data_IF_493157738311
#
_entry.id   IF_493157738311
#
_cell.length_a   1.000
_cell.length_b   1.000
_cell.length_c   1.000
_cell.angle_alpha   90.00
_cell.angle_beta   90.00
_cell.angle_gamma   90.00
#
_symmetry.space_group_name_H-M   'P 1'
#
loop_
_entity.id
_entity.type
_entity.pdbx_description
1 polymer ?
#
# COMPACT_ATOMS: atom_id res chain seq x y z
N UNK A 1 5.13 15.79 -18.87
CA UNK A 1 4.93 15.61 -18.06
C UNK A 1 4.55 14.26 -17.02
N UNK A 2 5.53 13.96 -16.95
CA UNK A 2 5.07 12.72 -16.11
C UNK A 2 3.92 12.00 -15.26
N UNK A 3 3.45 11.00 -15.31
CA UNK A 3 2.61 10.39 -14.46
C UNK A 3 3.23 8.85 -14.08
N UNK A 4 3.50 8.95 -12.53
CA UNK A 4 4.39 8.32 -12.22
C UNK A 4 3.93 7.47 -11.04
N UNK A 5 4.10 5.73 -11.01
CA UNK A 5 3.03 5.09 -10.34
C UNK A 5 4.34 4.60 -9.23
N UNK A 6 3.90 4.80 -7.87
CA UNK A 6 4.38 4.11 -6.73
C UNK A 6 4.12 3.07 -6.18
N UNK A 7 4.65 1.95 -5.97
CA UNK A 7 4.27 0.50 -5.61
C UNK A 7 5.20 0.36 -4.78
N UNK A 8 4.70 -0.22 -3.82
CA UNK A 8 5.64 -1.48 -2.41
C UNK A 8 6.14 -2.88 -3.52
N UNK A 9 7.46 -2.61 -3.37
CA UNK A 9 7.86 -3.83 -3.76
C UNK A 9 8.28 -4.92 -3.11
N UNK A 10 8.03 -4.98 -1.72
CA UNK A 10 8.04 -6.04 -0.75
C UNK A 10 6.51 -6.60 -0.62
N UNK A 11 6.38 -6.81 1.24
CA UNK A 11 5.17 -6.81 2.08
C UNK A 11 4.54 -5.63 2.52
N UNK A 12 5.13 -4.66 2.07
CA UNK A 12 4.00 -2.85 2.56
C UNK A 12 5.08 -2.92 3.64
N UNK A 13 4.50 -1.61 3.91
CA UNK A 13 5.37 -0.61 5.36
C UNK A 13 6.65 -0.61 4.80
N UNK A 14 7.35 -0.52 3.37
CA UNK A 14 8.62 0.43 2.74
C UNK A 14 8.55 1.55 3.13
N UNK A 15 7.48 2.44 3.68
CA UNK A 15 7.98 3.92 3.53
C UNK A 15 7.30 4.78 2.42
N UNK A 16 6.84 3.95 1.55
CA UNK A 16 5.92 4.56 0.62
C UNK A 16 5.41 6.15 0.87
N UNK A 17 4.55 6.16 1.96
CA UNK A 17 4.51 7.87 2.24
C UNK A 17 4.96 8.60 2.26
N UNK A 18 6.54 8.37 3.38
CA UNK A 18 7.85 9.46 2.65
C UNK A 18 8.32 9.54 1.04
N UNK A 19 8.16 8.20 0.34
CA UNK A 19 8.67 8.40 -1.08
C UNK A 19 7.37 9.69 -2.12
N UNK A 20 6.06 9.22 -1.57
CA UNK A 20 4.72 9.82 -2.42
C UNK A 20 4.78 11.39 -1.71
N UNK A 21 5.24 11.72 -0.32
CA UNK A 21 5.17 13.50 -0.26
C UNK A 21 6.40 13.52 -0.94
N UNK A 22 7.60 13.35 -0.64
CA UNK A 22 8.26 14.04 -1.57
C UNK A 22 8.20 14.91 -3.08
N UNK A 23 7.21 13.64 -3.27
CA UNK A 23 6.68 14.11 -4.59
C UNK A 23 5.67 14.62 -4.46
N UNK A 24 4.73 14.73 -3.69
CA UNK A 24 3.31 15.55 -3.39
C UNK A 24 3.69 17.46 -3.28
N UNK A 25 4.55 17.61 -3.01
CA UNK A 25 4.96 19.09 -3.33
C UNK A 25 5.42 19.53 -4.68
N UNK A 26 5.55 18.59 -5.58
CA UNK A 26 6.23 18.90 -7.02
C UNK A 26 5.06 18.70 -8.33
N UNK A 27 4.14 17.85 -7.21
CA UNK A 27 2.91 17.37 -8.42
C UNK A 27 1.65 17.88 -8.33
N UNK A 28 0.47 17.99 -9.65
CA UNK A 28 -0.56 18.35 -9.64
C UNK A 28 -1.39 17.07 -8.98
N UNK A 29 -1.48 16.27 -8.93
CA UNK A 29 -2.59 15.05 -8.96
C UNK A 29 -1.55 13.93 -8.05
N UNK A 30 -2.36 13.62 -6.57
CA UNK A 30 -1.57 12.52 -5.86
C UNK A 30 -2.90 11.52 -6.21
N UNK A 31 -2.88 10.00 -6.52
CA UNK A 31 -4.30 9.65 -6.65
C UNK A 31 -4.20 7.86 -5.93
N UNK A 32 -5.28 7.82 -4.86
CA UNK A 32 -5.06 6.48 -4.20
C UNK A 32 -5.74 5.48 -5.57
N UNK A 33 -5.31 4.51 -5.60
CA UNK A 33 -5.78 3.70 -6.64
C UNK A 33 -6.34 2.31 -6.35
N UNK A 34 -5.80 1.54 -4.98
CA UNK A 34 -6.44 0.34 -4.71
C UNK A 34 -6.62 0.71 -3.08
N UNK A 35 -7.18 -0.49 -2.76
CA UNK A 35 -7.32 -0.54 -1.13
C UNK A 35 -8.24 0.10 -0.37
N UNK A 36 -8.70 0.60 0.41
CA UNK A 36 -8.94 0.66 1.17
C UNK A 36 -8.93 1.83 2.40
N UNK A 37 -9.34 1.43 3.77
CA UNK A 37 -8.55 2.42 5.30
C UNK A 37 -7.94 1.12 5.61
N UNK A 38 -7.45 0.14 4.92
CA UNK A 38 -6.57 -1.06 5.73
C UNK A 38 -5.25 -1.10 5.65
N UNK A 39 -4.67 0.15 5.05
CA UNK A 39 -3.42 0.30 5.25
C UNK A 39 -3.38 1.84 5.89
N UNK A 40 -2.29 1.76 6.73
CA UNK A 40 -1.79 3.06 7.63
C UNK A 40 -0.84 3.88 6.95
N UNK A 41 -0.66 4.93 6.17
CA UNK A 41 0.18 5.70 6.02
C UNK A 41 0.75 6.65 7.31
N UNK A 42 2.03 6.95 7.44
CA UNK A 42 2.49 8.02 8.34
C UNK A 42 3.27 8.94 7.55
N UNK A 43 2.65 10.04 7.61
CA UNK A 43 3.47 11.39 6.79
C UNK A 43 4.06 12.14 7.84
N UNK A 44 5.33 12.65 7.55
CA UNK A 44 5.20 13.08 8.88
C UNK A 44 5.99 15.01 7.91
N UNK A 45 5.40 16.32 8.39
CA UNK A 45 5.66 17.53 7.84
C UNK A 45 5.95 18.19 8.89
N UNK A 46 7.24 18.49 8.95
CA UNK A 46 7.68 19.33 10.18
C UNK A 46 7.86 18.38 11.16
N UNK A 47 7.39 18.90 12.18
CA UNK A 47 7.05 18.18 13.54
C UNK A 47 5.83 17.55 13.75
N UNK A 48 4.95 17.80 12.86
CA UNK A 48 3.57 16.58 13.13
C UNK A 48 3.82 15.66 12.20
N UNK A 49 3.20 14.85 12.95
CA UNK A 49 3.49 13.37 12.28
C UNK A 49 1.68 13.18 12.08
N UNK A 50 0.90 12.44 10.45
CA UNK A 50 -0.13 11.94 10.19
C UNK A 50 -0.48 11.08 9.66
N UNK A 51 -1.22 10.15 10.64
CA UNK A 51 -1.93 9.11 10.04
C UNK A 51 -2.99 8.86 8.94
N UNK A 52 -2.46 8.63 7.65
CA UNK A 52 -3.41 8.22 6.87
C UNK A 52 -3.85 7.05 6.80
N UNK A 53 -5.33 7.01 6.36
CA UNK A 53 -5.87 5.20 6.21
C UNK A 53 -6.17 5.40 4.70
N UNK A 54 -7.34 6.30 4.73
CA UNK A 54 -8.08 6.35 3.49
C UNK A 54 -7.44 7.29 2.50
N UNK A 55 -7.17 8.68 3.21
CA UNK A 55 -7.11 9.80 2.06
C UNK A 55 -5.41 9.69 1.42
N UNK A 56 -5.35 10.04 0.11
CA UNK A 56 -4.14 10.24 -0.28
C UNK A 56 -3.08 10.72 0.46
N UNK A 57 -1.94 10.57 0.19
CA UNK A 57 -0.81 11.65 1.22
C UNK A 57 -0.85 12.65 0.77
N UNK A 58 -1.19 13.03 -0.67
CA UNK A 58 -1.53 14.60 -1.27
C UNK A 58 -1.87 15.25 -0.29
N UNK A 59 -3.16 14.69 0.33
CA UNK A 59 -3.86 15.91 1.07
C UNK A 59 -3.25 17.14 2.01
N UNK A 60 -1.80 16.51 2.16
CA UNK A 60 -1.28 17.73 2.80
C UNK A 60 -0.02 18.39 2.37
N UNK A 61 -0.19 18.39 0.95
CA UNK A 61 0.53 19.16 -0.08
C UNK A 61 -0.74 20.29 -0.74
N UNK A 62 -0.03 21.72 0.19
CA UNK A 62 -0.93 22.90 -0.61
C UNK A 62 -0.98 23.04 -2.32
N UNK A 63 -1.24 22.89 -2.88
CA UNK A 63 -1.50 23.01 -4.44
C UNK A 63 -1.63 21.80 -5.26
N UNK A 64 -1.75 20.63 -4.63
CA UNK A 64 -2.01 18.99 -4.96
C UNK A 64 -3.48 18.97 -5.01
N UNK A 65 -3.64 18.53 -5.54
CA UNK A 65 -5.47 17.95 -5.85
C UNK A 65 -5.52 15.89 -5.53
N UNK A 66 -6.00 15.87 -4.24
CA UNK A 66 -5.64 14.21 -3.87
C UNK A 66 -7.17 13.86 -3.88
N UNK A 67 -6.40 12.63 -4.75
CA UNK A 67 -7.34 11.83 -5.41
C UNK A 67 -8.14 10.42 -5.26
N UNK A 68 -9.05 9.83 -4.65
CA UNK A 68 -9.62 8.70 -4.70
C UNK A 68 -10.16 8.02 -5.59
N UNK A 69 -9.43 7.26 -6.56
CA UNK A 69 -9.73 6.70 -7.74
C UNK A 69 -11.01 5.40 -7.73
N UNK A 70 -11.53 4.77 -8.50
CA UNK A 70 -12.40 3.89 -8.62
C UNK A 70 -11.77 2.44 -8.03
N UNK A 71 -10.81 2.49 -8.04
CA UNK A 71 -9.99 1.21 -7.56
C UNK A 71 -9.93 0.66 -5.78
N UNK A 72 -10.28 1.92 -4.95
CA UNK A 72 -10.13 2.15 -3.93
C UNK A 72 -12.03 1.82 -3.56
N UNK A 73 -12.13 0.82 -2.06
CA UNK A 73 -13.03 0.75 -1.88
C UNK A 73 -12.96 1.41 0.00
N UNK A 74 -14.14 2.65 -0.37
CA UNK A 74 -14.50 3.14 0.40
C UNK A 74 -15.40 3.94 1.63
N UNK A 75 -14.71 3.12 3.27
CA UNK A 75 -15.64 3.69 4.29
C UNK A 75 -15.91 4.67 4.66
N UNK A 76 -17.21 5.59 4.16
CA UNK A 76 -17.62 6.88 4.43
C UNK A 76 -17.12 7.66 6.09
N UNK A 77 -17.79 6.45 6.73
CA UNK A 77 -17.73 7.03 7.95
C UNK A 77 -15.87 7.24 8.48
N UNK A 78 -15.44 6.42 8.04
CA UNK A 78 -13.57 6.80 8.21
C UNK A 78 -13.41 7.47 7.16
N UNK A 79 -14.13 8.26 6.25
CA UNK A 79 -13.62 9.10 5.26
C UNK A 79 -13.57 10.20 6.18
N UNK A 80 -14.98 10.21 6.58
CA UNK A 80 -15.78 11.89 6.92
C UNK A 80 -14.08 12.03 8.24
N UNK A 81 -14.31 10.79 9.20
CA UNK A 81 -13.28 10.90 10.55
C UNK A 81 -11.83 11.35 10.17
N UNK A 82 -11.13 11.05 9.06
CA UNK A 82 -10.25 11.69 8.62
C UNK A 82 -10.52 12.84 8.04
N UNK A 83 -11.35 13.23 6.98
CA UNK A 83 -11.26 14.95 6.93
C UNK A 83 -11.52 15.41 8.38
N UNK A 84 -12.11 15.77 9.03
CA UNK A 84 -12.91 16.14 9.98
C UNK A 84 -11.42 16.39 11.27
N UNK A 85 -10.54 15.45 11.03
CA UNK A 85 -9.76 15.30 11.77
C UNK A 85 -8.32 15.94 11.38
N UNK A 86 -8.05 15.90 10.01
CA UNK A 86 -7.25 17.25 9.34
C UNK A 86 -7.32 18.29 8.94
N UNK A 87 -9.18 18.24 9.14
CA UNK A 87 -9.30 19.88 9.03
C UNK A 87 -9.15 20.36 10.74
N UNK A 88 -9.36 19.80 11.26
CA UNK A 88 -9.55 20.26 13.31
C UNK A 88 -7.87 20.77 13.42
N UNK A 89 -6.75 20.16 12.59
CA UNK A 89 -5.15 20.60 12.52
C UNK A 89 -5.01 21.88 11.42
N UNK A 90 -5.94 22.35 10.67
CA UNK A 90 -5.75 23.49 10.00
C UNK A 90 -5.11 22.83 8.16
N UNK A 91 -5.70 21.27 7.85
CA UNK A 91 -5.39 21.05 6.48
C UNK A 91 -6.76 21.54 5.53
N UNK A 92 -6.23 22.29 4.66
CA UNK A 92 -7.77 22.33 3.92
C UNK A 92 -7.55 21.14 2.79
N UNK A 93 -8.94 20.36 2.91
CA UNK A 93 -9.37 18.94 2.85
C UNK A 93 -10.11 19.61 1.28
N UNK A 94 -10.78 20.60 0.80
CA UNK A 94 -11.95 21.15 0.04
C UNK A 94 -11.48 20.84 -1.56
N UNK A 95 -10.38 20.32 -1.56
CA UNK A 95 -9.74 19.72 -2.91
C UNK A 95 -9.83 18.55 -2.93
N UNK A 96 -10.48 17.54 -2.36
CA UNK A 96 -10.54 16.22 -2.46
C UNK A 96 -11.49 15.83 -3.50
N UNK A 97 -11.23 15.05 -4.27
CA UNK A 97 -11.90 14.05 -5.47
C UNK A 97 -12.19 12.85 -4.84
N UNK A 98 -13.34 12.46 -4.62
CA UNK A 98 -13.45 10.92 -4.98
C UNK A 98 -14.45 10.25 -6.35
N UNK A 99 -14.17 9.33 -6.56
CA UNK A 99 -14.79 8.74 -7.90
C UNK A 99 -15.97 8.15 -7.85
N UNK A 100 -17.13 8.87 -8.48
CA UNK A 100 -18.55 8.26 -8.51
C UNK A 100 -18.63 6.62 -8.90
N UNK A 101 -17.42 5.73 -9.69
CA UNK A 101 -17.43 4.71 -9.65
C UNK A 101 -16.83 3.98 -8.22
N UNK A 102 -15.84 4.88 -7.55
CA UNK A 102 -15.56 4.19 -6.55
C UNK A 102 -16.61 3.32 -5.29
N UNK A 103 -15.99 1.69 -4.77
CA UNK A 103 -17.38 1.20 -4.13
C UNK A 103 -17.19 1.64 -2.72
N UNK A 104 -18.37 1.43 -2.12
CA UNK A 104 -18.73 1.79 -0.81
C UNK A 104 -18.25 0.58 0.30
N UNK A 105 -17.77 0.76 1.41
CA UNK A 105 -17.87 -0.62 1.97
C UNK A 105 -19.65 -0.20 3.18
N UNK A 106 -19.74 -0.93 3.18
CA UNK A 106 -21.24 -1.17 4.19
C UNK A 106 -20.99 -1.70 5.29
N UNK A 107 -21.70 -1.38 6.26
CA UNK A 107 -21.70 -2.67 7.42
C UNK A 107 -21.61 -3.72 7.70
N UNK A 108 -22.73 -4.36 6.51
CA UNK A 108 -22.93 -5.67 6.46
C UNK A 108 -21.09 -6.37 6.06
N UNK A 109 -20.99 -5.32 5.62
CA UNK A 109 -18.99 -6.29 5.05
C UNK A 109 -18.29 -5.99 6.01
N UNK A 110 -18.19 -5.20 6.51
CA UNK A 110 -17.79 -4.73 8.05
C UNK A 110 -17.53 -6.44 9.09
N UNK A 111 -18.99 -6.70 9.05
CA UNK A 111 -19.05 -7.62 9.82
C UNK A 111 -18.81 -8.78 9.32
N UNK A 112 -19.30 -9.58 8.19
CA UNK A 112 -18.57 -10.24 7.40
C UNK A 112 -17.36 -10.42 7.68
N UNK A 113 -16.67 -9.49 7.20
CA UNK A 113 -15.10 -9.91 7.44
C UNK A 113 -14.77 -10.22 8.79
N UNK A 114 -15.33 -9.54 10.22
CA UNK A 114 -14.95 -10.01 11.45
C UNK A 114 -15.69 -11.49 11.59
N UNK A 115 -16.61 -11.91 11.25
CA UNK A 115 -17.03 -13.17 11.45
C UNK A 115 -16.43 -14.27 10.64
N UNK A 116 -16.47 -14.12 9.53
CA UNK A 116 -15.45 -15.32 8.28
C UNK A 116 -14.40 -15.40 8.88
N UNK A 117 -13.24 -14.76 9.35
CA UNK A 117 -12.07 -14.55 10.25
C UNK A 117 -12.77 -15.59 11.46
N UNK A 118 -12.88 -15.13 12.36
CA UNK A 118 -13.39 -16.11 13.40
C UNK A 118 -13.90 -17.50 12.93
N UNK A 119 -15.08 -17.80 11.77
CA UNK A 119 -15.44 -18.76 11.37
C UNK A 119 -13.79 -19.96 10.89
N UNK A 120 -13.36 -18.75 10.44
CA UNK A 120 -12.00 -19.76 9.68
C UNK A 120 -11.09 -20.01 10.89
N UNK A 121 -10.71 -19.85 12.05
CA UNK A 121 -10.19 -20.49 13.17
C UNK A 121 -8.99 -20.38 12.71
N UNK A 122 -7.91 -21.50 13.11
CA UNK A 122 -7.14 -21.86 12.47
C UNK A 122 -5.84 -21.65 11.12
N UNK A 123 -6.93 -21.09 10.41
CA UNK A 123 -7.06 -21.08 9.20
C UNK A 123 -7.41 -19.32 8.57
N UNK A 124 -7.41 -18.45 9.51
CA UNK A 124 -7.62 -17.26 9.25
C UNK A 124 -6.55 -16.62 8.25
N UNK A 125 -7.26 -15.77 7.44
CA UNK A 125 -5.63 -14.56 6.80
C UNK A 125 -5.06 -14.02 7.58
N UNK A 126 -6.08 -13.47 8.73
CA UNK A 126 -4.61 -12.23 9.90
C UNK A 126 -5.54 -10.68 9.11
N UNK A 127 -6.97 -10.91 8.14
CA UNK A 127 -7.16 -9.70 7.88
C UNK A 127 -7.56 -8.27 9.10
N UNK A 128 -7.79 -7.28 8.39
CA UNK A 128 -8.17 -6.09 9.25
C UNK A 128 -9.33 -6.04 10.06
N UNK A 129 -10.60 -7.02 9.30
CA UNK A 129 -11.88 -6.59 9.88
C UNK A 129 -12.30 -5.77 9.20
N UNK A 130 -12.03 -4.82 8.34
CA UNK A 130 -12.65 -3.53 8.07
C UNK A 130 -13.70 -3.62 6.59
N UNK A 131 -13.79 -4.70 6.40
CA UNK A 131 -14.55 -5.17 5.16
C UNK A 131 -14.11 -4.88 3.61
N UNK A 132 -12.76 -4.75 3.47
CA UNK A 132 -12.28 -4.87 2.21
C UNK A 132 -12.29 -5.80 1.53
N UNK A 133 -11.99 -7.25 1.87
CA UNK A 133 -12.31 -8.34 1.14
C UNK A 133 -13.76 -8.74 0.67
N UNK A 134 -14.72 -8.68 1.49
CA UNK A 134 -16.12 -8.40 1.42
C UNK A 134 -16.61 -8.02 0.23
N UNK A 135 -16.01 -6.32 0.50
CA UNK A 135 -16.23 -5.57 -0.81
C UNK A 135 -16.04 -5.39 -2.03
N UNK A 136 -14.41 -6.07 -2.17
CA UNK A 136 -13.99 -6.31 -3.35
C UNK A 136 -15.06 -7.83 -4.13
N UNK A 137 -14.83 -8.68 -3.23
CA UNK A 137 -16.06 -9.65 -4.28
C UNK A 137 -16.95 -9.32 -4.33
N UNK A 138 -18.03 -8.17 -3.39
CA UNK A 138 -19.24 -7.40 -4.17
C UNK A 138 -19.09 -6.74 -5.50
N UNK A 139 -17.84 -6.59 -5.57
CA UNK A 139 -17.53 -5.73 -6.96
C UNK A 139 -17.35 -6.47 -8.28
N UNK A 140 -16.61 -8.07 -7.62
CA UNK A 140 -16.53 -8.73 -8.82
C UNK A 140 -17.76 -9.56 -9.04
N UNK A 141 -18.89 -9.88 -7.79
CA UNK A 141 -20.24 -10.72 -8.41
C UNK A 141 -20.58 -9.30 -8.54
N UNK A 142 -21.06 -8.14 -8.42
CA UNK A 142 -21.48 -7.11 -9.25
C UNK A 142 -22.50 -7.12 -8.34
N UNK A 143 -22.69 -6.52 -7.63
CA UNK A 143 -23.80 -6.71 -6.36
C UNK A 143 -23.00 -5.81 -5.29
N UNK A 144 -22.10 -4.80 -5.41
CA UNK A 144 -21.43 -3.83 -5.16
C UNK A 144 -22.09 -2.33 -4.85
N UNK A 145 -22.16 -2.10 -4.28
CA UNK A 145 -22.44 -0.52 -4.38
C UNK A 145 -21.50 0.67 -4.26
N UNK A 146 -22.24 1.10 -5.00
CA UNK A 146 -20.63 2.53 -5.88
C UNK A 146 -21.47 4.05 -4.78
N UNK A 147 -20.55 4.75 -4.87
CA UNK A 147 -20.52 6.33 -4.64
C UNK A 147 -21.30 7.17 -5.61
N UNK A 148 -21.74 7.06 -6.70
CA UNK A 148 -22.62 7.44 -7.28
C UNK A 148 -24.42 6.72 -6.65
N UNK A 149 -24.59 5.60 -6.42
CA UNK A 149 -25.68 5.06 -5.90
C UNK A 149 -26.23 6.19 -4.60
N UNK A 150 -25.38 6.99 -4.04
CA UNK A 150 -25.87 7.57 -2.93
C UNK A 150 -27.05 9.04 -3.55
N UNK A 151 -26.95 9.20 -4.77
CA UNK A 151 -27.76 10.30 -5.21
C UNK A 151 -29.04 10.07 -5.92
N UNK A 152 -29.64 8.62 -5.36
CA UNK A 152 -30.84 7.58 -5.81
C UNK A 152 -31.16 7.01 -5.92
N UNK A 153 -31.59 7.55 -3.84
CA UNK A 153 -32.55 6.84 -2.96
C UNK A 153 -33.12 5.41 -3.02
N UNK A 154 -33.79 5.29 -4.58
CA UNK A 154 -34.50 4.13 -5.10
C UNK A 154 -34.21 3.56 -5.30
N UNK A 155 -32.66 3.80 -6.50
CA UNK A 155 -31.72 2.63 -7.31
C UNK A 155 -30.93 1.80 -5.58
N UNK A 156 -30.59 2.80 -4.68
CA UNK A 156 -29.54 2.48 -3.44
C UNK A 156 -30.46 1.91 -2.93
N UNK A 157 -31.52 1.55 -2.39
CA UNK A 157 -32.63 0.97 -1.81
C UNK A 157 -32.54 -0.78 -2.19
N UNK A 158 -32.79 -0.72 -4.16
CA UNK A 158 -32.94 -1.99 -4.64
C UNK A 158 -31.64 -2.45 -4.50
N UNK A 159 -30.40 -1.95 -4.66
CA UNK A 159 -29.25 -2.96 -4.66
C UNK A 159 -28.80 -3.10 -3.05
N UNK A 160 -29.44 -2.22 -2.37
CA UNK A 160 -29.25 -2.89 -0.58
C UNK A 160 -29.80 -3.76 -0.87
N UNK A 161 -31.10 -3.95 -0.79
CA UNK A 161 -32.08 -5.16 -0.91
C UNK A 161 -31.68 -6.49 -1.17
N UNK A 162 -31.55 -5.84 -2.59
CA UNK A 162 -30.51 -7.38 -3.46
C UNK A 162 -29.23 -8.02 -2.82
N UNK A 163 -28.12 -7.06 -2.39
CA UNK A 163 -26.88 -7.22 -1.50
C UNK A 163 -27.18 -8.54 -0.64
N UNK A 164 -28.17 -7.58 0.58
CA UNK A 164 -28.75 -8.26 1.83
C UNK A 164 -29.44 -9.79 1.48
N UNK A 165 -30.42 -9.55 0.32
CA UNK A 165 -30.84 -11.16 0.32
C UNK A 165 -30.18 -12.12 0.33
N UNK A 166 -28.74 -12.17 -0.10
CA UNK A 166 -27.67 -13.39 -0.22
C UNK A 166 -27.12 -13.63 1.66
N UNK A 167 -26.77 -11.97 1.84
CA UNK A 167 -25.40 -12.57 2.78
C UNK A 167 -26.51 -11.88 4.37
N UNK A 168 -27.83 -11.90 4.40
CA UNK A 168 -28.30 -12.33 5.65
C UNK A 168 -29.25 -13.59 5.36
N UNK A 169 -29.12 -14.28 4.82
CA UNK A 169 -28.91 -15.65 4.47
C UNK A 169 -27.54 -16.45 5.39
N UNK A 170 -26.24 -15.81 4.68
CA UNK A 170 -25.23 -16.40 5.40
C UNK A 170 -25.22 -16.22 6.80
N UNK A 171 -25.40 -15.00 6.99
CA UNK A 171 -25.30 -14.23 8.26
C UNK A 171 -25.72 -15.40 9.67
N UNK A 172 -27.37 -15.34 9.13
CA UNK A 172 -28.27 -16.03 10.62
C UNK A 172 -27.60 -17.23 9.85
N UNK A 173 -27.85 -18.07 8.99
CA UNK A 173 -27.99 -19.68 8.89
C UNK A 173 -26.44 -20.21 9.24
N UNK A 174 -25.64 -19.50 8.42
CA UNK A 174 -24.13 -20.17 8.47
C UNK A 174 -23.48 -19.52 9.46
N UNK A 175 -23.70 -18.11 10.17
CA UNK A 175 -22.76 -17.62 11.17
C UNK A 175 -23.29 -17.38 12.54
N UNK A 176 -25.02 -17.77 12.37
CA UNK A 176 -25.46 -17.06 13.69
C UNK A 176 -25.62 -15.90 14.28
N UNK A 177 -25.98 -15.24 13.34
CA UNK A 177 -26.20 -13.79 13.53
C UNK A 177 -27.51 -12.85 13.13
N UNK A 178 -27.42 -11.81 13.27
CA UNK A 178 -29.25 -10.89 13.04
C UNK A 178 -28.37 -10.64 11.59
N UNK A 179 -29.64 -10.91 11.21
CA UNK A 179 -30.24 -10.14 9.87
C UNK A 179 -29.84 -8.24 10.11
N UNK A 180 -29.41 -8.21 8.85
CA UNK A 180 -29.68 -6.53 9.26
C UNK A 180 -30.86 -6.23 8.25
N UNK A 181 -31.46 -4.95 8.16
CA UNK A 181 -32.60 -4.26 7.87
C UNK A 181 -32.27 -3.48 6.78
N UNK A 182 -32.88 -3.50 5.51
CA UNK A 182 -32.75 -2.78 4.09
C UNK A 182 -32.62 -1.06 4.28
N UNK A 183 -33.60 -0.83 5.16
CA UNK A 183 -34.09 0.42 5.79
C UNK A 183 -33.24 0.96 6.59
N UNK A 184 -32.43 0.29 7.20
CA UNK A 184 -31.47 0.71 8.49
C UNK A 184 -29.92 0.93 7.95
N UNK A 185 -29.76 -0.02 6.80
CA UNK A 185 -28.61 0.73 5.46
C UNK A 185 -28.88 1.49 4.45
N UNK A 186 -29.66 1.44 3.97
CA UNK A 186 -29.63 2.43 3.09
C UNK A 186 -30.06 4.38 4.08
N UNK A 187 -30.83 4.08 4.58
CA UNK A 187 -30.69 5.32 5.61
C UNK A 187 -29.24 6.19 6.20
N UNK A 188 -28.61 4.96 6.64
CA UNK A 188 -27.29 5.22 7.10
C UNK A 188 -26.24 5.56 6.00
N UNK A 189 -26.51 5.32 5.04
CA UNK A 189 -25.75 5.46 3.85
C UNK A 189 -26.36 6.99 3.10
N UNK A 190 -27.46 7.20 3.47
CA UNK A 190 -28.34 8.16 2.62
C UNK A 190 -27.72 9.73 3.67
N UNK A 191 -27.46 9.16 4.49
CA UNK A 191 -26.81 10.15 5.59
C UNK A 191 -25.35 11.13 4.83
N UNK A 192 -24.92 9.96 4.15
CA UNK A 192 -23.61 10.81 3.87
C UNK A 192 -23.54 11.55 2.75
N UNK A 193 -24.68 11.34 1.57
CA UNK A 193 -24.95 12.10 0.39
C UNK A 193 -24.97 13.09 0.44
N UNK A 194 -25.62 14.40 0.70
CA UNK A 194 -25.37 15.83 0.69
C UNK A 194 -23.23 15.81 1.09
N UNK A 195 -23.02 15.27 2.26
CA UNK A 195 -21.33 15.69 2.60
C UNK A 195 -20.60 14.99 1.33
N UNK A 196 -20.66 14.18 0.63
CA UNK A 196 -19.79 13.86 -0.10
C UNK A 196 -20.03 14.45 -1.73
N UNK A 197 -21.37 14.56 -1.89
CA UNK A 197 -21.25 15.54 -3.29
C UNK A 197 -20.67 16.07 -3.65
N UNK A 198 -20.14 17.29 -2.98
CA UNK A 198 -19.09 18.24 -3.45
C UNK A 198 -17.87 17.66 -3.69
N UNK A 199 -17.68 16.72 -3.27
CA UNK A 199 -15.83 15.74 -3.63
C UNK A 199 -16.10 14.72 -4.96
N UNK A 200 -17.61 14.54 -5.57
CA UNK A 200 -18.06 13.31 -6.30
C UNK A 200 -17.24 13.61 -8.18
N UNK A 201 -16.61 12.80 -8.85
CA UNK A 201 -15.99 13.55 -9.33
C UNK A 201 -15.91 12.36 -10.35
N UNK A 202 -16.30 12.38 -11.84
CA UNK A 202 -15.93 11.48 -13.05
C UNK A 202 -13.88 11.65 -12.67
N UNK A 203 -13.39 10.99 -12.31
CA UNK A 203 -12.19 11.00 -11.76
C UNK A 203 -10.86 10.57 -12.88
N UNK A 204 -12.08 9.44 -14.03
CA UNK A 204 -11.20 8.95 -15.23
C UNK A 204 -10.86 10.54 -16.12
N UNK A 205 -12.02 10.80 -16.05
CA UNK A 205 -11.90 12.14 -16.86
C UNK A 205 -11.14 13.44 -16.73
N UNK A 206 -11.52 13.63 -15.29
CA UNK A 206 -10.12 14.74 -15.06
C UNK A 206 -8.76 14.03 -15.00
N UNK A 207 -8.42 13.51 -14.63
CA UNK A 207 -7.18 12.77 -14.35
C UNK A 207 -6.64 12.54 -16.12
N UNK A 208 -7.22 11.73 -17.35
CA UNK A 208 -7.17 12.00 -18.21
C UNK A 208 -6.98 13.73 -19.17
N UNK A 209 -7.54 14.26 -18.71
CA UNK A 209 -7.87 15.40 -19.09
C UNK A 209 -6.37 16.43 -18.35
N UNK A 210 -6.28 16.50 -17.25
CA UNK A 210 -4.98 17.09 -16.76
C UNK A 210 -3.79 16.48 -17.41
N UNK A 211 -3.80 15.16 -17.51
CA UNK A 211 -2.54 14.50 -18.48
C UNK A 211 -1.99 15.25 -19.65
N UNK A 212 -3.74 15.42 -20.55
CA UNK A 212 -3.58 16.02 -21.49
C UNK A 212 -3.18 17.78 -21.54
N UNK A 213 -3.80 18.49 -20.58
CA UNK A 213 -2.89 19.48 -20.19
C UNK A 213 -1.48 19.48 -19.58
N UNK A 214 -0.82 17.96 -19.95
CA UNK A 214 0.84 18.61 -19.15
C UNK A 214 0.85 18.30 -17.71
N UNK A 215 0.12 18.06 -17.21
CA UNK A 215 0.16 18.08 -15.49
C UNK A 215 0.62 17.24 -15.01
N UNK A 216 1.36 16.60 -14.33
CA UNK A 216 1.95 15.78 -13.22
C UNK A 216 1.10 15.24 -12.20
N UNK A 217 0.89 14.05 -12.29
CA UNK A 217 0.60 12.61 -11.62
C UNK A 217 1.23 11.85 -11.10
N UNK A 218 0.89 11.61 -9.42
CA UNK A 218 1.45 10.46 -8.88
C UNK A 218 0.09 9.38 -8.58
N UNK A 219 0.47 8.06 -8.95
CA UNK A 219 -0.38 6.90 -8.32
C UNK A 219 0.31 6.50 -7.53
N UNK A 220 -0.42 6.14 -6.17
CA UNK A 220 -0.08 5.65 -4.84
C UNK A 220 -0.93 4.44 -4.68
N UNK A 221 -0.42 3.39 -4.31
CA UNK A 221 -0.62 1.92 -3.95
C UNK A 221 -0.62 2.64 -2.63
N UNK A 222 -1.76 1.31 -2.11
CA UNK A 222 -2.11 0.94 -0.54
C UNK A 222 -1.37 0.23 0.14
N UNK A 223 -1.07 -0.69 -1.09
CA UNK A 223 -0.26 -1.70 -0.19
C UNK A 223 1.05 -2.20 -1.43
N UNK A 224 1.69 -3.20 -1.12
CA UNK A 224 2.75 -4.13 -2.31
C UNK A 224 2.77 -5.09 -2.89
N UNK A 225 3.82 -5.24 -3.72
CA UNK A 225 3.70 -6.52 -4.95
C UNK A 225 3.47 -8.05 -4.33
N UNK A 226 3.97 -7.87 -3.22
CA UNK A 226 3.64 -9.19 -2.46
C UNK A 226 2.51 -9.57 -1.83
N UNK A 227 1.78 -8.28 -1.82
CA UNK A 227 0.52 -8.89 -1.23
C UNK A 227 -0.87 -8.31 -2.39
N UNK A 228 -0.58 -8.28 -3.35
CA UNK A 228 -1.19 -8.25 -4.47
C UNK A 228 -1.70 -9.54 -4.99
N UNK A 229 -2.97 -9.14 -5.33
CA UNK A 229 -4.40 -10.49 -5.27
C UNK A 229 -4.06 -11.60 -6.28
N UNK A 230 -3.43 -11.43 -7.19
CA UNK A 230 -2.97 -12.23 -8.43
C UNK A 230 -1.38 -12.44 -8.49
N UNK A 231 -0.68 -11.74 -7.76
CA UNK A 231 1.03 -11.67 -8.42
C UNK A 231 1.64 -11.59 -6.14
N UNK A 232 0.80 -11.71 -5.53
CA UNK A 232 1.61 -11.85 -4.25
C UNK A 232 1.24 -13.30 -3.84
N UNK A 233 1.90 -13.37 -2.39
CA UNK A 233 1.55 -14.33 -1.41
C UNK A 233 0.51 -15.06 -1.32
N UNK A 234 -0.50 -15.20 -1.96
CA UNK A 234 -1.56 -15.85 -2.03
C UNK A 234 -1.57 -17.04 -0.95
N UNK A 235 -2.91 -17.58 0.26
CA UNK A 235 -4.18 -16.80 0.03
C UNK A 235 -3.74 -15.39 1.30
N UNK A 236 -2.62 -15.17 1.54
CA UNK A 236 -2.06 -14.02 2.49
C UNK A 236 -1.58 -12.64 1.63
N UNK A 237 -2.67 -11.96 1.07
CA UNK A 237 -2.63 -11.28 0.09
C UNK A 237 -4.05 -10.40 0.87
N UNK A 238 -3.69 -9.06 0.14
CA UNK A 238 -4.80 -8.15 -0.24
C UNK A 238 -5.71 -8.56 -1.07
N UNK A 239 -7.08 -8.04 -1.34
CA UNK A 239 -7.87 -8.33 -2.21
C UNK A 239 -8.16 -7.36 -3.20
N UNK A 240 -7.35 -6.70 -3.29
CA UNK A 240 -6.78 -5.62 -4.59
C UNK A 240 -5.88 -5.92 -5.05
N UNK A 241 -5.66 -5.25 -6.41
CA UNK A 241 -4.53 -5.08 -7.57
C UNK A 241 -3.30 -3.89 -6.91
N UNK A 242 -2.67 -4.39 -6.16
CA UNK A 242 -1.18 -3.52 -5.37
C UNK A 242 -0.55 -3.14 -6.57
N UNK A 243 0.15 -3.54 -7.52
CA UNK A 243 1.37 -3.79 -8.69
C UNK A 243 0.76 -2.47 -9.88
N UNK A 244 1.87 -1.99 -10.57
CA UNK A 244 1.38 -1.38 -11.12
C UNK A 244 0.42 -0.44 -12.31
N UNK A 245 -0.02 -2.40 -12.48
CA UNK A 245 -1.31 -2.43 -13.12
C UNK A 245 -2.34 -1.59 -12.77
N UNK A 246 -2.21 -1.84 -11.40
CA UNK A 246 -3.48 -1.75 -10.26
C UNK A 246 -3.82 -0.25 -11.08
N UNK A 247 -3.02 0.61 -11.00
CA UNK A 247 -3.23 2.33 -11.29
C UNK A 247 -4.12 2.60 -12.68
N UNK A 248 -4.21 1.28 -13.32
CA UNK A 248 -4.62 1.77 -15.47
C UNK A 248 -6.09 1.44 -14.60
N UNK A 249 -6.34 0.30 -14.01
CA UNK A 249 -7.51 -0.18 -13.73
C UNK A 249 -8.11 0.78 -12.53
N UNK A 250 -7.67 0.71 -11.35
CA UNK A 250 -8.14 1.56 -10.67
C UNK A 250 -8.40 3.29 -10.47
N UNK A 251 -7.83 3.89 -11.65
CA UNK A 251 -7.74 5.51 -11.70
C UNK A 251 -8.57 5.48 -12.97
N UNK A 252 -8.64 4.75 -14.16
CA UNK A 252 -9.16 4.70 -15.34
C UNK A 252 -8.04 5.40 -16.49
N UNK A 253 -6.54 5.81 -15.78
CA UNK A 253 -5.79 5.87 -17.08
C UNK A 253 -5.13 4.67 -17.75
N UNK A 254 -5.18 5.04 -18.98
CA UNK A 254 -4.40 3.88 -20.07
C UNK A 254 -3.14 3.63 -19.77
N UNK A 255 -2.19 1.93 -20.04
CA UNK A 255 -1.39 1.83 -19.52
C UNK A 255 -0.35 2.43 -20.51
N UNK A 256 -0.41 3.11 -21.11
CA UNK A 256 0.84 4.09 -22.33
C UNK A 256 0.82 5.40 -21.66
N UNK A 257 -0.01 5.93 -21.16
CA UNK A 257 -0.20 7.27 -19.97
C UNK A 257 0.71 7.17 -19.05
N UNK A 258 1.29 6.22 -18.73
CA UNK A 258 2.35 5.51 -17.66
C UNK A 258 3.81 5.76 -17.80
N UNK A 259 4.57 6.80 -17.47
CA UNK A 259 5.82 6.98 -17.56
C UNK A 259 6.95 6.28 -17.10
N UNK A 260 6.66 5.90 -15.67
CA UNK A 260 7.66 5.79 -14.52
C UNK A 260 7.08 4.74 -13.28
N UNK A 261 7.58 4.06 -13.36
CA UNK A 261 7.18 3.12 -12.37
C UNK A 261 7.99 2.59 -10.91
N UNK A 262 7.87 3.72 -10.25
CA UNK A 262 8.48 3.48 -8.57
C UNK A 262 8.34 2.26 -7.68
N UNK A 263 9.13 1.61 -7.46
CA UNK A 263 9.40 0.72 -6.83
C UNK A 263 9.80 0.81 -5.11
N UNK A 264 9.03 1.19 -4.04
CA UNK A 264 10.05 1.34 -2.80
C UNK A 264 10.49 0.07 -2.08
N UNK A 265 11.55 0.20 -1.79
CA UNK A 265 12.00 -0.88 -0.73
C UNK A 265 12.80 -0.35 0.89
N UNK A 266 12.84 -1.59 1.25
CA UNK A 266 14.11 -1.00 2.28
C UNK A 266 15.03 -1.96 2.32
N UNK A 267 16.10 -1.05 3.21
CA UNK A 267 17.17 -2.17 3.14
C UNK A 267 17.05 -3.45 3.94
N UNK A 268 16.18 -3.60 4.51
CA UNK A 268 15.88 -4.97 4.89
C UNK A 268 14.36 -5.31 4.87
N UNK A 269 13.79 -6.43 5.34
CA UNK A 269 12.16 -6.88 4.97
C UNK A 269 11.92 -7.10 6.61
N UNK A 270 10.10 -6.27 5.81
CA UNK A 270 9.51 -6.61 6.77
C UNK A 270 8.11 -7.23 6.62
N UNK A 271 7.78 -8.04 6.94
CA UNK A 271 6.08 -8.21 6.87
C UNK A 271 5.06 -8.17 8.55
N UNK A 272 3.85 -8.14 7.75
CA UNK A 272 2.45 -8.08 8.93
C UNK A 272 1.69 -9.18 8.51
N UNK A 273 1.49 -9.93 9.80
CA UNK A 273 0.19 -11.07 9.41
C UNK A 273 1.12 -12.54 9.26
N UNK A 274 0.29 -13.02 8.74
CA UNK A 274 0.64 -14.83 8.32
C UNK A 274 1.33 -14.64 6.84
N UNK A 275 1.35 -15.96 6.52
CA UNK A 275 2.31 -16.51 5.33
C UNK A 275 3.78 -16.57 5.42
N UNK A 276 4.02 -17.46 4.10
CA UNK A 276 5.78 -17.17 4.19
C UNK A 276 6.66 -15.92 4.00
N UNK A 277 7.49 -16.22 4.33
CA UNK A 277 8.99 -15.38 4.79
C UNK A 277 10.09 -15.57 4.45
N UNK A 278 10.77 -16.04 3.74
CA UNK A 278 11.57 -16.68 3.47
C UNK A 278 13.34 -16.24 4.47
N UNK A 279 13.12 -15.11 4.12
CA UNK A 279 14.45 -14.40 5.21
C UNK A 279 14.04 -13.93 6.61
N UNK A 280 12.94 -14.24 7.04
CA UNK A 280 12.21 -14.03 8.46
C UNK A 280 13.63 -13.91 9.56
N UNK A 281 13.71 -13.78 10.52
CA UNK A 281 14.39 -13.49 11.66
C UNK A 281 14.02 -13.96 13.19
N UNK A 282 13.66 -15.12 13.56
CA UNK A 282 12.99 -15.40 14.70
C UNK A 282 14.59 -15.08 15.87
N UNK A 283 15.31 -14.02 15.92
CA UNK A 283 16.21 -14.31 16.68
C UNK A 283 16.99 -12.66 17.45
N UNK A 284 17.90 -12.32 17.95
CA UNK A 284 18.51 -11.43 18.46
C UNK A 284 18.46 -10.21 17.50
N UNK A 285 19.05 -10.42 16.17
CA UNK A 285 19.56 -10.14 14.83
C UNK A 285 18.00 -9.23 14.26
N UNK A 286 16.63 -10.00 14.22
CA UNK A 286 14.90 -9.73 14.13
C UNK A 286 14.91 -8.49 15.07
N UNK A 287 14.71 -9.02 16.36
CA UNK A 287 14.08 -8.32 17.22
C UNK A 287 15.29 -6.94 17.28
N UNK A 288 16.55 -6.60 16.82
CA UNK A 288 16.76 -5.77 16.87
C UNK A 288 17.08 -4.95 15.49
N UNK A 289 16.97 -5.64 14.75
CA UNK A 289 16.17 -4.54 12.80
C UNK A 289 14.67 -4.07 13.69
N UNK A 290 13.66 -4.53 14.12
CA UNK A 290 12.46 -4.64 14.86
C UNK A 290 12.75 -3.22 15.47
N UNK A 291 13.79 -2.88 16.40
CA UNK A 291 13.78 -1.70 17.67
C UNK A 291 14.07 -0.85 16.90
N UNK A 292 15.09 -0.54 16.29
CA UNK A 292 16.17 0.39 15.42
C UNK A 292 15.26 0.89 14.63
N UNK A 293 14.58 -0.26 13.37
CA UNK A 293 13.79 0.46 12.28
C UNK A 293 12.15 0.57 13.11
N UNK A 294 11.78 0.71 14.53
CA UNK A 294 10.78 0.85 14.80
C UNK A 294 9.43 0.32 14.32
N UNK A 295 9.51 -1.32 14.01
CA UNK A 295 8.81 -1.96 13.41
C UNK A 295 7.72 -2.29 14.21
N UNK A 296 6.46 -1.38 14.39
CA UNK A 296 5.69 -1.76 15.09
C UNK A 296 4.36 -0.97 14.22
N UNK A 297 3.14 -1.70 14.28
CA UNK A 297 1.93 -1.40 13.39
C UNK A 297 1.40 0.21 13.95
N UNK A 298 1.94 1.10 12.96
CA UNK A 298 0.79 2.71 13.18
C UNK A 298 -0.13 2.64 13.93
N UNK A 299 -1.42 1.60 13.43
CA UNK A 299 -2.14 1.78 14.79
C UNK A 299 -2.77 0.92 15.32
N UNK A 300 -1.88 -0.35 15.47
CA UNK A 300 -2.21 -1.20 16.62
C UNK A 300 -1.15 -1.62 17.49
N UNK A 301 -0.47 -0.62 17.37
CA UNK A 301 1.69 -1.24 17.75
C UNK A 301 1.77 -2.54 18.24
N UNK A 302 1.19 -3.39 17.19
CA UNK A 302 1.41 -4.48 17.02
C UNK A 302 2.77 -4.78 16.07
N UNK A 303 4.26 -5.28 16.69
CA UNK A 303 5.01 -6.06 16.30
C UNK A 303 5.07 -6.71 15.15
N UNK A 304 6.27 -5.99 13.88
CA UNK A 304 5.95 -6.40 12.68
C UNK A 304 7.41 -8.09 12.37
N UNK A 305 6.98 -8.92 11.93
CA UNK A 305 7.65 -9.80 11.39
C UNK A 305 8.98 -8.91 10.43
N UNK A 306 10.63 -9.37 11.13
CA UNK A 306 11.24 -8.54 10.58
C UNK A 306 12.57 -9.93 9.70
N UNK A 307 13.21 -9.11 8.66
CA UNK A 307 14.28 -10.72 7.95
C UNK A 307 15.09 -9.85 6.70
N UNK A 308 16.25 -10.12 6.33
CA UNK A 308 17.28 -9.80 5.46
C UNK A 308 16.68 -9.48 4.58
N UNK A 309 17.30 -8.20 4.00
CA UNK A 309 16.90 -7.96 2.48
C UNK A 309 16.47 -8.87 1.36
N UNK A 310 16.06 -9.38 0.58
CA UNK A 310 15.23 -10.78 -0.28
C UNK A 310 15.73 -9.88 -1.45
N UNK A 311 16.77 -10.07 -2.43
CA UNK A 311 16.62 -9.69 -4.23
C UNK A 311 15.74 -10.55 -4.97
N UNK A 312 15.53 -11.49 -4.61
CA UNK A 312 14.77 -12.77 -5.52
C UNK A 312 13.34 -11.94 -5.44
N UNK A 313 12.78 -11.63 -4.61
CA UNK A 313 11.83 -10.51 -4.41
C UNK A 313 11.42 -9.38 -5.14
N UNK A 314 12.56 -8.85 -4.91
CA UNK A 314 12.83 -7.27 -5.29
C UNK A 314 12.89 -7.56 -7.35
N UNK A 315 13.64 -8.59 -7.59
CA UNK A 315 13.97 -8.82 -8.70
C UNK A 315 12.38 -9.27 -9.36
N UNK A 316 11.67 -10.03 -8.16
CA UNK A 316 9.89 -10.23 -9.04
C UNK A 316 9.77 -8.97 -8.88
N UNK A 317 9.60 -8.27 -8.19
CA UNK A 317 8.64 -7.09 -7.89
C UNK A 317 9.10 -6.10 -9.54
N UNK A 318 10.40 -6.25 -9.53
CA UNK A 318 10.85 -5.38 -10.61
C UNK A 318 10.08 -5.78 -12.14
N UNK A 319 10.43 -6.74 -12.02
CA UNK A 319 9.43 -7.65 -13.13
C UNK A 319 8.12 -7.69 -13.32
N UNK A 320 7.38 -7.88 -12.38
CA UNK A 320 5.79 -7.84 -12.47
C UNK A 320 5.30 -6.60 -12.98
N UNK A 321 6.08 -5.10 -11.91
CA UNK A 321 5.76 -3.66 -12.08
C UNK A 321 6.14 -3.00 -12.93
N UNK A 322 7.48 -3.95 -13.75
CA UNK A 322 8.28 -2.74 -14.70
C UNK A 322 8.89 -1.97 -14.22
N UNK A 323 9.41 -2.02 -12.84
CA UNK A 323 10.08 -1.06 -12.46
C UNK A 323 11.22 -0.08 -12.86
N UNK A 324 10.56 1.17 -13.22
CA UNK A 324 11.89 2.36 -14.00
C UNK A 324 12.85 2.79 -13.17
N UNK A 325 12.59 2.74 -11.77
CA UNK A 325 13.59 3.30 -10.45
C UNK A 325 13.17 2.23 -9.17
N UNK A 326 13.74 2.42 -8.15
CA UNK A 326 13.79 2.36 -6.55
C UNK A 326 14.24 3.44 -6.09
N UNK A 327 13.31 3.12 -4.81
CA UNK A 327 13.81 3.82 -3.59
C UNK A 327 14.16 3.10 -2.50
N UNK A 328 15.26 3.45 -2.12
CA UNK A 328 15.74 2.42 -0.63
C UNK A 328 15.21 2.97 0.37
N UNK A 329 14.67 2.42 1.79
CA UNK A 329 14.12 3.30 2.82
C UNK A 329 15.26 2.71 3.71
N UNK A 330 15.25 3.73 4.99
CA UNK A 330 15.62 2.35 6.37
C UNK A 330 16.94 2.30 6.50
N UNK A 331 18.32 2.84 5.06
CA UNK A 331 19.63 2.29 5.40
C UNK A 331 20.51 2.62 6.77
N UNK A 332 19.85 3.60 7.38
CA UNK A 332 20.31 3.87 8.59
C UNK A 332 20.29 2.78 9.69
N UNK A 333 19.01 2.39 9.28
CA UNK A 333 18.50 0.66 10.32
C UNK A 333 20.16 -0.33 10.52
N UNK A 334 20.71 -0.17 9.42
CA UNK A 334 21.76 -1.21 9.31
C UNK A 334 23.08 -0.58 9.77
N UNK A 335 23.13 0.53 10.03
CA UNK A 335 24.30 0.97 11.10
C UNK A 335 24.99 0.01 12.33
N UNK A 336 25.88 0.15 12.45
CA UNK A 336 26.53 -0.89 13.36
C UNK A 336 26.88 -1.84 13.24
N UNK A 337 26.04 -2.88 11.59
CA UNK A 337 26.14 -4.02 11.78
C UNK A 337 27.95 -4.67 10.78
N UNK A 338 28.84 -5.53 10.91
CA UNK A 338 29.63 -5.44 10.36
C UNK A 338 29.55 -6.63 8.80
N UNK A 339 28.54 -7.27 9.10
CA UNK A 339 28.13 -8.20 8.09
C UNK A 339 26.43 -7.89 7.54
N UNK A 340 26.59 -7.93 6.57
CA UNK A 340 25.16 -7.91 5.97
C UNK A 340 24.36 -8.46 5.10
N UNK A 341 23.62 -9.83 5.40
CA UNK A 341 23.46 -10.93 4.60
C UNK A 341 22.45 -10.18 3.63
N UNK A 342 22.53 -10.46 2.42
CA UNK A 342 21.29 -10.60 1.66
C UNK A 342 20.52 -12.02 0.75
N UNK A 343 19.97 -11.82 0.71
CA UNK A 343 19.03 -13.41 -0.07
C UNK A 343 19.20 -12.96 -1.16
N UNK A 344 19.66 -14.00 -2.03
CA UNK A 344 20.33 -13.98 -3.39
C UNK A 344 19.54 -14.96 -4.52
N UNK A 345 19.24 -16.63 -3.17
CA UNK A 345 18.63 -17.04 -4.66
C UNK A 345 17.67 -17.88 -3.38
N UNK A 346 16.90 -18.98 -3.58
CA UNK A 346 16.49 -20.03 -2.20
C UNK A 346 16.89 -21.08 -2.57
N UNK A 347 16.78 -22.26 -2.12
CA UNK A 347 17.18 -23.85 -2.10
C UNK A 347 15.43 -23.98 -1.52
N UNK A 348 15.52 -25.05 -2.39
CA UNK A 348 14.16 -25.30 -2.33
C UNK A 348 14.53 -27.22 -2.50
N UNK A 349 14.15 -28.19 -1.92
CA UNK A 349 14.54 -29.48 -1.80
C UNK A 349 15.72 -29.71 -2.42
N UNK A 350 17.08 -28.84 -2.05
CA UNK A 350 18.60 -28.96 -2.67
C UNK A 350 18.43 -28.87 -3.91
N UNK A 351 17.61 -27.99 -5.00
CA UNK A 351 17.59 -26.87 -5.93
C UNK A 351 17.77 -25.97 -5.86
N UNK A 352 18.65 -24.91 -6.10
CA UNK A 352 18.68 -23.35 -6.17
C UNK A 352 17.66 -23.15 -7.40
N UNK A 353 16.98 -22.01 -6.66
CA UNK A 353 16.28 -20.88 -7.65
C UNK A 353 16.67 -19.53 -7.27
N UNK A 354 17.09 -19.17 -8.59
CA UNK A 354 17.13 -17.97 -8.55
C UNK A 354 16.32 -16.77 -8.45
N UNK A 355 14.99 -17.26 -9.17
CA UNK A 355 14.14 -16.42 -9.16
C UNK A 355 12.93 -17.25 -8.48
N UNK A 356 11.78 -16.26 -7.98
CA UNK A 356 10.99 -16.46 -7.28
C UNK A 356 10.55 -17.95 -8.14
N UNK A 357 9.90 -18.57 -6.98
CA UNK A 357 8.64 -20.14 -7.50
C UNK A 357 7.66 -19.96 -7.65
N UNK A 358 7.05 -20.53 -8.94
CA UNK A 358 5.97 -20.19 -9.07
C UNK A 358 5.10 -20.47 -8.39
N UNK A 359 4.87 -21.94 -7.71
CA UNK A 359 4.16 -22.75 -6.65
C UNK A 359 3.89 -21.92 -5.50
N UNK A 360 3.10 -22.10 -4.50
CA UNK A 360 3.06 -21.54 -2.79
C UNK A 360 3.84 -22.71 -2.11
N UNK A 361 4.08 -23.79 -2.48
CA UNK A 361 4.29 -24.67 -1.59
C UNK A 361 6.08 -24.82 -1.46
N UNK A 362 6.28 -24.61 -3.06
CA UNK A 362 8.11 -24.68 -3.02
C UNK A 362 8.40 -22.77 -2.23
N UNK A 363 7.68 -22.14 -2.41
CA UNK A 363 7.79 -20.92 -1.75
C UNK A 363 8.01 -20.60 -0.14
N UNK A 364 7.02 -21.75 -0.12
CA UNK A 364 6.67 -21.86 1.37
C UNK A 364 7.91 -22.91 2.03
N UNK A 365 8.73 -23.44 1.63
CA UNK A 365 9.65 -24.44 2.23
C UNK A 365 11.31 -23.96 1.59
N UNK A 366 11.02 -22.67 0.69
CA UNK A 366 11.96 -21.59 0.45
C UNK A 366 13.11 -21.54 1.66
N UNK A 367 14.42 -22.05 1.40
CA UNK A 367 15.55 -21.66 1.96
C UNK A 367 16.47 -20.66 1.87
N UNK A 368 16.59 -19.91 2.03
CA UNK A 368 17.27 -18.69 1.75
C UNK A 368 18.76 -18.87 1.83
N UNK A 369 19.33 -18.30 0.25
CA UNK A 369 20.36 -18.91 -0.11
C UNK A 369 21.48 -16.72 -0.01
N UNK A 370 22.07 -17.00 1.30
CA UNK A 370 22.68 -15.27 1.47
C UNK A 370 24.01 -14.99 0.87
N UNK A 371 24.36 -13.81 0.47
CA UNK A 371 25.62 -13.49 0.13
C UNK A 371 26.07 -12.53 1.23
N UNK A 372 27.45 -12.32 1.56
CA UNK A 372 27.20 -11.18 3.09
C UNK A 372 28.13 -9.94 2.55
N UNK A 373 27.37 -9.25 2.37
CA UNK A 373 28.15 -7.54 2.16
C UNK A 373 29.08 -7.02 3.50
N UNK A 374 29.60 -6.14 3.57
CA UNK A 374 30.36 -5.23 4.40
C UNK A 374 29.34 -4.41 5.03
N UNK A 375 29.36 -4.35 6.17
CA UNK A 375 28.46 -3.30 7.19
C UNK A 375 29.41 -1.85 7.35
N UNK A 376 28.72 -1.44 7.83
CA UNK A 376 29.78 0.24 8.63
C UNK A 376 29.23 0.37 9.96
N UNK A 377 29.80 1.08 10.51
CA UNK A 377 29.90 1.68 12.09
C UNK A 377 29.39 3.18 12.04
N UNK A 378 29.78 3.74 10.87
CA UNK A 378 29.41 5.19 10.87
C UNK A 378 28.03 5.50 10.56
N UNK A 379 27.55 6.79 11.58
CA UNK A 379 26.16 7.27 11.54
C UNK A 379 25.82 7.90 10.34
N UNK A 380 25.17 7.66 9.52
CA UNK A 380 24.59 8.30 7.69
C UNK A 380 23.75 9.02 7.97
N UNK A 381 22.97 9.39 9.01
CA UNK A 381 21.69 10.41 9.06
C UNK A 381 21.98 11.58 8.41
N UNK A 382 23.13 12.03 8.49
CA UNK A 382 23.43 13.09 8.19
C UNK A 382 23.72 13.26 6.74
N UNK A 383 24.20 11.95 6.02
CA UNK A 383 24.46 12.04 4.71
C UNK A 383 23.20 12.68 3.79
N UNK A 384 23.89 13.70 2.79
CA UNK A 384 22.71 14.37 1.90
C UNK A 384 23.21 13.53 0.35
N UNK A 385 24.56 13.62 0.36
CA UNK A 385 24.88 13.14 -1.18
C UNK A 385 25.28 11.54 -0.89
N UNK A 386 25.23 10.75 -2.22
CA UNK A 386 25.76 9.47 -2.20
C UNK A 386 27.41 9.08 -1.93
N UNK A 387 28.41 10.20 -2.20
CA UNK A 387 29.78 10.17 -1.89
C UNK A 387 29.34 10.13 -0.13
N UNK A 388 28.75 10.98 -0.06
CA UNK A 388 29.04 11.00 1.92
C UNK A 388 28.68 9.63 2.73
N UNK A 389 28.13 8.88 2.11
CA UNK A 389 28.02 7.56 2.49
C UNK A 389 29.28 6.92 2.97
N UNK A 390 29.54 6.22 4.05
CA UNK A 390 30.63 5.21 4.10
C UNK A 390 30.89 3.78 2.94
N UNK A 391 32.02 4.22 2.09
CA UNK A 391 32.43 3.21 1.01
C UNK A 391 31.45 1.88 1.24
N UNK A 392 31.38 1.32 2.40
CA UNK A 392 31.14 0.02 2.93
C UNK A 392 28.91 0.23 2.42
N UNK A 393 28.48 1.24 2.52
CA UNK A 393 27.05 1.65 2.31
C UNK A 393 27.37 2.10 1.31
N UNK A 394 28.01 2.65 0.39
CA UNK A 394 28.01 2.99 -1.25
C UNK A 394 27.95 1.50 -2.02
N UNK A 395 29.05 0.41 -1.15
CA UNK A 395 28.95 -1.12 -1.82
C UNK A 395 27.57 -1.69 -1.66
N UNK A 396 26.91 -1.55 -0.86
CA UNK A 396 26.04 -1.92 -0.56
C UNK A 396 25.07 -1.77 -1.34
N UNK A 397 24.40 -0.06 -1.49
CA UNK A 397 23.41 0.19 -2.29
C UNK A 397 23.74 -0.39 -3.83
N UNK A 398 24.66 -0.45 -4.08
CA UNK A 398 25.43 -0.55 -5.87
C UNK A 398 24.37 -2.34 -6.03
N UNK A 399 25.18 -2.77 -4.60
CA UNK A 399 24.80 -4.29 -4.74
C UNK A 399 23.63 -4.61 -4.98
N UNK A 400 22.63 -3.58 -3.59
CA UNK A 400 21.25 -4.33 -4.24
C UNK A 400 20.66 -3.36 -5.63
N UNK A 401 21.28 -2.29 -6.06
CA UNK A 401 20.39 -2.03 -7.30
C UNK A 401 20.91 -3.37 -8.22
N UNK A 402 22.42 -3.94 -8.08
CA UNK A 402 22.27 -4.71 -9.51
C UNK A 402 21.83 -5.95 -9.41
N UNK A 403 21.17 -6.53 -7.87
CA UNK A 403 20.86 -7.95 -7.37
C UNK A 403 18.89 -7.31 -7.81
N UNK A 404 18.93 -6.19 -7.45
CA UNK A 404 17.01 -6.05 -7.89
C UNK A 404 17.08 -5.42 -9.65
N UNK A 405 18.39 -5.72 -10.36
CA UNK A 405 17.72 -4.84 -11.66
C UNK A 405 17.35 -4.06 -12.21
N UNK A 406 17.28 -2.86 -11.07
CA UNK A 406 16.57 -1.76 -11.26
C UNK A 406 17.45 -0.52 -10.54
N UNK A 407 17.69 0.36 -11.39
CA UNK A 407 18.59 1.54 -10.67
C UNK A 407 17.81 1.72 -9.25
N UNK A 408 18.73 2.29 -8.25
CA UNK A 408 18.49 3.26 -7.05
C UNK A 408 18.41 4.88 -6.97
N UNK A 409 17.30 5.47 -7.50
CA UNK A 409 17.41 6.32 -7.59
C UNK A 409 17.18 7.55 -6.09
N UNK A 410 16.66 7.11 -5.12
CA UNK A 410 16.70 7.22 -4.17
C UNK A 410 16.89 7.09 -2.79
N UNK A 411 17.62 7.55 -1.83
CA UNK A 411 18.45 6.71 -0.66
C UNK A 411 17.88 7.26 0.77
N UNK A 412 16.85 6.80 1.35
CA UNK A 412 16.08 7.27 3.25
C UNK A 412 17.48 6.71 3.95
N UNK A 413 18.14 8.25 4.64
CA UNK A 413 18.76 7.63 5.62
C UNK A 413 18.56 7.74 6.87
N UNK A 414 17.16 8.11 6.92
CA UNK A 414 16.56 8.58 8.70
C UNK A 414 14.98 8.82 8.29
N UNK A 415 14.34 9.02 9.56
CA UNK A 415 12.84 9.18 8.96
C UNK A 415 12.39 10.62 8.93
N UNK A 416 13.16 12.00 8.88
CA UNK A 416 13.06 13.01 8.37
C UNK A 416 12.72 12.97 6.83
N UNK A 417 12.07 13.65 6.15
CA UNK A 417 11.50 14.47 4.73
C UNK A 417 13.04 14.51 4.10
N UNK A 418 13.61 14.79 4.68
CA UNK A 418 15.02 15.66 4.03
C UNK A 418 16.37 14.47 4.48
N UNK A 419 16.18 13.75 5.15
CA UNK A 419 16.98 12.69 5.50
C UNK A 419 16.83 11.75 4.40
N UNK A 420 17.01 11.94 2.85
CA UNK A 420 16.98 11.61 1.85
C UNK A 420 18.58 12.27 1.07
N UNK A 421 19.05 10.99 0.28
CA UNK A 421 19.74 11.27 -0.47
C UNK A 421 18.80 11.16 -1.73
N UNK A 422 19.14 11.93 -3.26
CA UNK A 422 18.55 12.25 -4.45
C UNK A 422 19.68 11.83 -5.50
N UNK A 423 19.43 10.67 -5.47
CA UNK A 423 20.66 10.23 -7.40
C UNK A 423 19.94 10.63 -8.61
N UNK A 424 18.66 9.92 -8.76
CA UNK A 424 18.61 10.25 -10.22
C UNK A 424 16.97 11.32 -9.65
N UNK A 425 16.23 12.16 -10.49
CA UNK A 425 15.29 12.77 -10.29
C UNK A 425 14.07 11.75 -10.35
N UNK A 426 12.74 11.42 -10.05
CA UNK A 426 11.81 10.48 -10.52
C UNK A 426 10.52 11.05 -11.16
N UNK A 427 11.05 12.80 -11.53
CA UNK A 427 9.65 13.47 -12.40
C UNK A 427 10.24 13.59 -13.59
N UNK A 428 11.67 13.77 -13.81
CA UNK A 428 11.96 14.19 -15.14
C UNK A 428 12.18 12.79 -16.13
#
# INVERSE_FOLDING_TARGET
MPAVVVVGAQWGDEGKGKATDQLGSRVDYVVKFNGGNNAGHTVVVGDEKYALHLLPSGILSPGCVPVIGNGVVVDLEVLFEEIEGLEARGVDTSKLLVSANAHIIPTYNRTLDKVTERFLGKRQIGTTGRGIGPTYADKMSRVGLRIQDLFDASILRQKVEGALAQKNQMLVKVFNRRAFDVDEITDGLLAYAERVRPMVADTSLVLNSALDEGRTIVFEAGQATMLDVDHGTYPFVTSSSATAAGACTGSGIGPTRIDRVVGVIKAYTTRVGEGPFPTELDDDMGERLRRVGGEYGTTTGRPRRTGWYDAVVARYASRINGLTDLVLTKLDVLTGLERIPVCVAYDVDGVRHDEMPADQSSFHHAVPVYEELDGWAEDISGARTFEDLPEAAQRYVLAVEEMSGTRISSIGVGPDREATIVRHDLLD
#
